data_IF_217466210686
#
_entry.id   IF_217466210686
#
_cell.length_a   1.000
_cell.length_b   1.000
_cell.length_c   1.000
_cell.angle_alpha   90.00
_cell.angle_beta   90.00
_cell.angle_gamma   90.00
#
_symmetry.space_group_name_H-M   'P 1'
#
loop_
_entity.id
_entity.type
_entity.pdbx_description
1 polymer ?
#
# COMPACT_ATOMS: atom_id res chain seq x y z
N UNK A 1 6.29 -4.26 10.35
CA UNK A 1 6.10 -3.27 10.03
C UNK A 1 7.31 -2.77 8.62
N UNK A 2 6.88 -2.66 7.68
CA UNK A 2 7.87 -2.81 6.78
C UNK A 2 8.48 -1.45 6.26
N UNK A 3 9.71 -2.18 6.38
CA UNK A 3 10.57 -0.34 5.90
C UNK A 3 10.86 -0.14 4.54
N UNK A 4 11.52 -1.22 4.23
CA UNK A 4 11.73 -1.28 2.59
C UNK A 4 10.87 -1.21 1.86
N UNK A 5 9.58 -1.57 2.07
CA UNK A 5 8.36 -0.55 1.07
C UNK A 5 8.30 0.97 1.48
N UNK A 6 8.08 1.42 2.43
CA UNK A 6 7.70 2.37 3.02
C UNK A 6 8.57 3.86 2.15
N UNK A 7 10.08 2.99 2.35
CA UNK A 7 11.14 3.92 1.96
C UNK A 7 11.22 4.07 0.44
N UNK A 8 11.04 2.54 -0.05
CA UNK A 8 10.77 2.39 -1.68
C UNK A 8 9.90 3.59 -2.31
N UNK A 9 8.85 3.29 -1.53
CA UNK A 9 7.70 4.38 -2.59
C UNK A 9 7.86 5.87 -2.31
N UNK A 10 8.91 6.50 -0.79
CA UNK A 10 9.03 6.98 -0.61
C UNK A 10 10.00 8.12 -1.83
N UNK A 11 11.09 7.06 -2.13
CA UNK A 11 12.19 8.04 -2.83
C UNK A 11 12.25 7.65 -4.52
N UNK A 12 11.07 6.54 -4.86
CA UNK A 12 11.12 6.46 -6.22
C UNK A 12 9.82 6.23 -6.72
N UNK A 13 8.89 6.53 -5.98
CA UNK A 13 7.45 6.55 -6.41
C UNK A 13 7.00 8.02 -6.45
N UNK A 14 7.09 8.36 -5.09
CA UNK A 14 6.44 9.99 -4.40
C UNK A 14 7.80 10.90 -4.73
N UNK A 15 8.69 10.56 -4.81
CA UNK A 15 9.98 11.62 -5.29
C UNK A 15 9.74 12.25 -6.73
N UNK A 16 9.33 10.99 -7.47
CA UNK A 16 10.15 10.88 -9.02
C UNK A 16 8.44 11.38 -9.76
N UNK A 17 7.14 11.50 -8.97
CA UNK A 17 6.15 11.83 -9.51
C UNK A 17 5.64 13.03 -9.09
N UNK A 18 5.95 14.32 -9.49
CA UNK A 18 5.30 15.69 -8.88
C UNK A 18 4.06 15.80 -9.04
N UNK A 19 2.98 14.94 -9.61
CA UNK A 19 1.27 15.15 -9.69
C UNK A 19 0.96 15.60 -8.52
N UNK A 20 0.41 16.64 -8.64
CA UNK A 20 0.28 17.66 -7.07
C UNK A 20 -1.79 16.86 -6.52
N UNK A 21 -2.08 15.99 -7.91
CA UNK A 21 -3.32 15.72 -7.93
C UNK A 21 -3.29 13.97 -7.00
N UNK A 22 -2.30 13.58 -7.04
CA UNK A 22 -1.69 11.99 -6.41
C UNK A 22 -1.95 12.16 -4.92
N UNK A 23 -3.16 10.84 -4.72
CA UNK A 23 -3.19 10.90 -2.72
C UNK A 23 -2.44 9.74 -2.63
N UNK A 24 -1.71 9.93 -1.36
CA UNK A 24 -1.42 8.49 -0.90
C UNK A 24 -1.74 8.08 0.07
N UNK A 25 -2.69 6.87 0.52
CA UNK A 25 -3.24 6.25 2.18
C UNK A 25 -2.14 5.65 2.42
N UNK A 26 -1.53 5.36 3.88
CA UNK A 26 -0.70 3.89 4.18
C UNK A 26 -1.50 3.78 5.71
N UNK A 27 -1.79 2.58 5.56
CA UNK A 27 -2.06 1.83 6.55
C UNK A 27 -1.29 1.18 7.28
N UNK A 28 -0.81 1.23 8.66
CA UNK A 28 -0.10 0.60 9.40
C UNK A 28 -1.14 -0.22 9.97
N UNK A 29 -0.65 -1.93 9.71
CA UNK A 29 -1.42 -2.88 10.57
C UNK A 29 -0.43 -3.74 11.38
N UNK A 30 -0.46 -3.99 12.30
CA UNK A 30 -0.02 -4.99 13.39
C UNK A 30 -0.11 -6.53 13.13
N UNK A 31 0.36 -6.97 12.30
CA UNK A 31 0.96 -8.22 11.07
C UNK A 31 1.54 -8.92 12.03
N UNK A 32 2.78 -8.73 12.12
CA UNK A 32 3.96 -9.54 13.17
C UNK A 32 3.59 -9.30 14.24
N UNK A 33 4.90 -10.09 15.40
CA UNK A 33 4.18 -9.86 17.05
C UNK A 33 4.79 -9.03 17.57
N UNK A 34 5.83 -8.22 17.09
CA UNK A 34 6.64 -7.13 17.25
C UNK A 34 5.71 -5.64 16.59
N UNK A 35 5.08 -5.55 16.06
CA UNK A 35 4.44 -4.52 15.36
C UNK A 35 3.60 -4.15 16.08
N UNK A 36 3.30 -2.46 16.52
CA UNK A 36 2.76 -1.71 17.65
C UNK A 36 2.70 -0.64 16.71
N UNK A 37 1.81 0.30 17.25
CA UNK A 37 1.82 1.56 17.28
C UNK A 37 2.46 2.56 17.12
N UNK A 38 3.46 2.60 18.32
CA UNK A 38 4.94 3.06 18.32
C UNK A 38 6.09 2.93 16.96
N UNK A 39 5.87 1.47 16.65
CA UNK A 39 6.65 0.95 15.98
C UNK A 39 6.35 1.65 14.29
N UNK A 40 4.71 1.34 13.90
CA UNK A 40 4.45 1.98 12.89
C UNK A 40 4.73 3.72 12.83
N UNK A 41 4.52 4.49 14.76
CA UNK A 41 4.83 5.93 14.23
C UNK A 41 6.56 6.30 13.90
N UNK A 42 7.11 5.29 14.44
CA UNK A 42 8.63 5.38 13.88
C UNK A 42 9.06 5.27 12.28
N UNK A 43 8.14 4.58 11.64
CA UNK A 43 8.26 4.28 9.87
C UNK A 43 7.43 5.16 9.35
N UNK A 44 6.49 5.48 9.49
CA UNK A 44 5.85 7.04 9.47
C UNK A 44 6.34 7.65 9.01
N UNK A 45 8.04 8.01 9.81
CA UNK A 45 8.34 9.20 9.73
C UNK A 45 9.83 8.67 8.38
N UNK A 46 9.46 7.78 7.97
CA UNK A 46 10.03 7.68 6.23
C UNK A 46 9.36 7.87 5.36
N UNK A 47 8.13 8.47 5.05
CA UNK A 47 7.15 8.52 3.95
C UNK A 47 7.03 10.63 4.64
N UNK A 48 7.08 11.39 3.68
CA UNK A 48 7.86 12.67 4.22
C UNK A 48 6.71 13.27 3.09
N UNK A 49 6.30 12.61 2.27
CA UNK A 49 5.56 13.53 0.91
C UNK A 49 4.76 14.23 1.60
N UNK A 50 3.65 15.64 1.37
CA UNK A 50 2.48 16.06 2.11
C UNK A 50 1.66 15.53 1.35
N UNK A 51 1.74 14.82 0.34
CA UNK A 51 0.32 13.68 -0.62
C UNK A 51 -0.09 12.61 0.35
N UNK A 52 0.86 12.33 0.92
CA UNK A 52 0.36 10.81 2.11
C UNK A 52 0.22 11.01 3.63
N UNK A 53 -1.11 10.74 3.35
CA UNK A 53 -2.31 9.91 4.85
C UNK A 53 -1.49 9.12 5.34
N UNK A 54 -1.61 9.03 6.53
CA UNK A 54 -1.12 7.56 7.13
C UNK A 54 -1.64 7.48 8.44
N UNK A 55 -2.34 5.82 8.58
CA UNK A 55 -3.34 5.55 9.50
C UNK A 55 -2.92 4.57 10.24
N UNK A 56 -3.62 3.92 11.09
CA UNK A 56 -3.25 2.91 12.24
C UNK A 56 -3.96 1.98 12.37
N UNK A 57 -4.10 1.07 11.57
CA UNK A 57 -5.54 -0.08 11.92
C UNK A 57 -4.99 -1.21 13.01
N UNK A 58 -5.07 -0.61 14.30
CA UNK A 58 -4.96 -1.75 15.36
C UNK A 58 -5.82 -3.02 15.26
N UNK A 59 -7.29 -2.47 14.77
CA UNK A 59 -7.91 -3.94 15.08
C UNK A 59 -7.95 -4.55 13.48
N UNK A 60 -6.86 -4.44 12.91
CA UNK A 60 -6.53 -5.58 11.64
C UNK A 60 -7.90 -5.55 10.61
N UNK A 61 -8.93 -4.66 10.93
CA UNK A 61 -10.21 -4.60 9.95
C UNK A 61 -9.64 -4.47 8.14
N UNK A 62 -8.64 -3.79 7.92
CA UNK A 62 -8.62 -3.29 6.22
C UNK A 62 -7.76 -5.12 5.50
N UNK A 63 -6.50 -5.70 5.93
CA UNK A 63 -6.44 -6.51 5.73
C UNK A 63 -7.31 -7.94 5.07
N UNK A 64 -8.40 -8.73 5.77
CA UNK A 64 -9.11 -9.46 5.06
C UNK A 64 -9.88 -8.89 4.10
N UNK A 65 -10.13 -7.77 4.38
CA UNK A 65 -10.98 -6.89 3.04
C UNK A 65 -10.44 -6.77 1.92
N UNK A 66 -9.07 -6.28 2.07
CA UNK A 66 -8.53 -6.42 1.03
C UNK A 66 -8.31 -7.26 0.49
N UNK A 67 -7.80 -8.40 0.62
CA UNK A 67 -7.61 -10.02 0.77
C UNK A 67 -8.57 -10.73 -0.36
N UNK A 68 -9.33 -9.86 0.01
CA UNK A 68 -10.63 -10.62 -0.68
C UNK A 68 -10.75 -10.42 -2.08
N UNK A 69 -10.75 -8.58 -2.18
CA UNK A 69 -10.49 -7.79 -3.17
C UNK A 69 -9.45 -7.97 -4.34
N UNK A 70 -8.14 -8.54 -3.73
CA UNK A 70 -7.29 -9.08 -4.42
C UNK A 70 -7.15 -10.59 -4.93
N UNK A 71 -8.48 -11.22 -4.52
CA UNK A 71 -8.27 -12.92 -4.33
C UNK A 71 -7.29 -13.66 -3.83
N UNK A 72 -6.36 -13.27 -2.47
CA UNK A 72 -6.08 -13.51 -1.56
C UNK A 72 -6.66 -14.88 -1.13
N UNK A 73 -5.65 -15.86 -0.56
CA UNK A 73 -6.92 -16.84 -0.04
C UNK A 73 -7.28 -16.81 1.54
N UNK A 74 -8.13 -17.21 2.16
CA UNK A 74 -8.62 -16.43 3.17
C UNK A 74 -7.27 -16.45 4.52
N UNK A 75 -6.94 -17.01 4.64
CA UNK A 75 -5.58 -17.30 5.66
C UNK A 75 -4.33 -16.17 5.77
N UNK A 76 -4.42 -15.36 3.93
CA UNK A 76 -3.76 -14.85 3.32
C UNK A 76 -3.95 -13.08 3.69
N UNK A 77 -4.28 -12.46 5.17
CA UNK A 77 -4.01 -11.07 4.77
C UNK A 77 -2.69 -10.34 4.05
N UNK A 78 -3.94 -9.56 3.65
CA UNK A 78 -3.40 -8.55 2.33
C UNK A 78 -2.32 -7.30 3.20
N UNK A 79 -1.14 -7.71 3.43
CA UNK A 79 -0.28 -6.85 3.81
C UNK A 79 1.25 -6.77 2.88
N UNK A 80 1.81 -5.56 3.18
CA UNK A 80 2.84 -5.20 1.95
C UNK A 80 2.44 -5.39 0.60
N UNK A 81 1.23 -4.61 0.74
CA UNK A 81 0.42 -4.72 -1.10
C UNK A 81 0.87 -3.62 -1.38
N UNK A 82 0.53 -2.91 -2.12
CA UNK A 82 0.74 -1.54 -2.84
C UNK A 82 0.01 -1.43 -4.43
N UNK A 83 -0.99 -0.32 -3.86
CA UNK A 83 -2.64 -0.73 -4.70
C UNK A 83 -2.47 0.67 -5.02
N UNK A 84 -2.59 1.09 -6.68
CA UNK A 84 -3.09 1.61 -7.53
C UNK A 84 -4.17 1.85 -8.10
N UNK A 85 -5.01 3.62 -7.94
CA UNK A 85 -6.23 3.63 -8.57
C UNK A 85 -6.14 4.90 -9.29
N UNK A 86 -7.09 4.76 -10.37
CA UNK A 86 -7.50 5.80 -11.21
C UNK A 86 -8.18 6.55 -10.12
N UNK A 87 -8.29 7.94 -10.91
CA UNK A 87 -9.61 8.61 -10.48
C UNK A 87 -11.04 8.23 -10.28
N UNK A 88 -11.40 8.73 -9.58
CA UNK A 88 -13.11 7.85 -9.73
C UNK A 88 -13.71 6.22 -9.08
N UNK A 89 -12.54 5.63 -8.66
CA UNK A 89 -13.70 4.61 -8.06
C UNK A 89 -14.18 4.88 -6.56
N UNK A 90 -15.25 4.34 -6.15
CA UNK A 90 -15.53 4.73 -4.67
C UNK A 90 -15.09 2.99 -3.78
N UNK A 91 -15.29 3.55 -2.32
CA UNK A 91 -15.30 2.44 -1.36
C UNK A 91 -16.66 2.66 -0.80
N UNK A 92 -17.98 1.82 -0.68
CA UNK A 92 -19.03 1.35 -0.56
C UNK A 92 -19.10 0.73 0.32
N UNK A 93 -19.20 -0.73 -0.09
CA UNK A 93 -19.50 -1.67 1.20
C UNK A 93 -18.19 -2.36 0.97
N UNK A 94 -17.28 -2.73 -0.30
CA UNK A 94 -16.35 -3.53 -0.12
C UNK A 94 -15.31 -2.41 -0.90
N UNK A 95 -14.30 -2.51 -0.73
CA UNK A 95 -13.24 -1.67 -1.18
C UNK A 95 -12.84 -1.97 -3.03
N UNK A 96 -12.59 -1.20 -4.02
CA UNK A 96 -12.94 -1.29 -4.78
C UNK A 96 -11.38 -2.32 -5.58
N UNK A 97 -11.55 -2.94 -6.46
CA UNK A 97 -10.49 -3.46 -7.27
C UNK A 97 -9.40 -2.33 -7.71
N UNK A 98 -8.07 -2.10 -7.20
CA UNK A 98 -7.19 -1.40 -8.04
C UNK A 98 -7.37 -1.67 -9.55
N UNK A 99 -6.26 -0.50 -9.95
CA UNK A 99 -6.13 -0.64 -11.59
C UNK A 99 -4.91 -1.85 -12.01
N UNK A 100 -4.32 -1.60 -10.84
CA UNK A 100 -3.19 -2.63 -10.96
C UNK A 100 -2.78 -2.32 -9.32
N UNK A 101 -1.49 -3.85 -8.36
CA UNK A 101 -0.98 -3.58 -8.05
C UNK A 101 0.64 -4.87 -7.51
N UNK A 102 1.30 -3.69 -6.53
CA UNK A 102 2.63 -5.06 -6.26
C UNK A 102 2.24 -5.90 -4.79
N UNK A 103 3.28 -6.29 -4.49
CA UNK A 103 3.70 -6.69 -2.89
C UNK A 103 4.73 -7.21 -2.55
N UNK A 104 5.30 -7.20 -1.67
CA UNK A 104 6.18 -7.82 -1.07
C UNK A 104 5.90 -9.34 -0.06
N UNK A 105 4.42 -9.76 -0.31
CA UNK A 105 4.66 -11.53 -0.01
C UNK A 105 5.01 -12.20 -0.54
N UNK A 106 5.97 -13.28 -0.06
CA UNK A 106 6.41 -14.13 -0.22
C UNK A 106 6.68 -14.89 -1.91
N UNK A 107 5.92 -16.48 -2.08
CA UNK A 107 6.23 -16.91 -3.14
C UNK A 107 4.32 -16.39 -3.71
N UNK A 108 4.06 -15.66 -3.45
CA UNK A 108 2.86 -15.25 -4.45
C UNK A 108 2.91 -14.79 -5.97
N UNK A 109 2.23 -15.42 -6.74
CA UNK A 109 2.09 -15.41 -8.41
C UNK A 109 1.01 -15.14 -8.62
N UNK A 110 0.07 -13.75 -7.79
CA UNK A 110 -0.89 -13.35 -8.04
C UNK A 110 -0.85 -12.03 -9.16
N UNK A 111 0.11 -10.81 -8.88
CA UNK A 111 0.85 -9.86 -8.53
C UNK A 111 2.25 -9.90 -8.68
N UNK A 112 2.79 -9.23 -9.29
CA UNK A 112 4.39 -8.16 -9.53
C UNK A 112 4.91 -8.53 -7.72
N UNK A 113 6.60 -8.58 -7.57
CA UNK A 113 6.96 -8.40 -6.40
C UNK A 113 6.85 -7.01 -6.55
N UNK A 114 7.31 -6.12 -5.78
CA UNK A 114 7.30 -4.26 -5.57
C UNK A 114 8.67 -4.07 -6.25
N UNK A 115 9.04 -3.87 -7.63
CA UNK A 115 9.92 -2.75 -8.34
C UNK A 115 8.97 -1.48 -8.10
N UNK A 116 9.80 -0.44 -7.60
CA UNK A 116 9.60 0.88 -6.97
C UNK A 116 9.41 1.54 -8.43
N UNK A 117 10.12 1.26 -9.12
CA UNK A 117 10.70 2.04 -10.68
C UNK A 117 9.23 1.64 -11.30
N UNK A 118 9.14 0.25 -11.75
CA UNK A 118 7.91 0.07 -12.45
C UNK A 118 6.72 0.17 -11.67
N UNK A 119 6.59 0.41 -10.63
CA UNK A 119 5.41 0.32 -10.14
C UNK A 119 5.10 2.22 -10.52
N UNK A 120 6.12 3.04 -10.68
CA UNK A 120 5.68 4.36 -10.50
C UNK A 120 5.71 4.76 -11.92
N UNK A 121 6.47 3.71 -12.61
CA UNK A 121 5.80 3.98 -14.80
C UNK A 121 4.14 3.69 -14.95
N UNK A 122 4.11 2.73 -14.37
CA UNK A 122 2.40 2.07 -14.21
C UNK A 122 1.52 3.13 -13.86
N UNK A 123 2.31 3.82 -12.71
CA UNK A 123 0.90 4.90 -11.79
C UNK A 123 0.92 5.92 -12.72
N UNK A 124 1.79 6.47 -13.62
CA UNK A 124 2.11 7.48 -14.18
C UNK A 124 0.57 7.03 -15.70
N UNK A 125 0.22 6.23 -15.94
CA UNK A 125 -0.35 5.81 -16.90
C UNK A 125 -2.03 6.14 -16.40
N UNK A 126 -1.76 6.37 -15.41
CA UNK A 126 -3.55 6.63 -14.46
C UNK A 126 -4.15 8.39 -14.74
N UNK A 127 -3.11 8.94 -15.23
CA UNK A 127 -3.41 10.36 -15.36
C UNK A 127 -2.57 11.12 -16.35
#
# INVERSE_FOLDING_TARGET
MCRQGASAIQAQVLESIGEPSLRVYIAWVPILPDDSEAAAGERSKLVTDARASQFWDSDKTLPPLFAATLGLEEDWPAWDVYLAYPPGPTWDAEPPKPAFWHHQLGELDLAPKLDADAFARQLRELF
#
